data_IF_582444932827
#
_entry.id   IF_582444932827
#
_cell.length_a   1.000
_cell.length_b   1.000
_cell.length_c   1.000
_cell.angle_alpha   90.00
_cell.angle_beta   90.00
_cell.angle_gamma   90.00
#
_symmetry.space_group_name_H-M   'P 1'
#
loop_
_entity.id
_entity.type
_entity.pdbx_description
1 polymer ?
#
# COMPACT_ATOMS: atom_id res chain seq x y z
N UNK A 1 -21.68 -6.09 -26.67
CA UNK A 1 -22.03 -5.79 -25.23
C UNK A 1 -21.10 -5.00 -24.79
N UNK A 2 -21.44 -4.20 -23.26
CA UNK A 2 -20.33 -3.49 -22.35
C UNK A 2 -20.30 -4.09 -21.34
N UNK A 3 -19.35 -4.31 -20.97
CA UNK A 3 -19.11 -5.25 -19.77
C UNK A 3 -17.92 -4.41 -18.43
N UNK A 4 -17.94 -4.71 -17.53
CA UNK A 4 -17.30 -3.70 -16.62
C UNK A 4 -15.85 -4.95 -16.43
N UNK A 5 -14.95 -4.44 -16.66
CA UNK A 5 -13.80 -4.96 -15.99
C UNK A 5 -13.51 -5.69 -14.58
N UNK A 6 -12.72 -6.68 -14.23
CA UNK A 6 -13.19 -6.68 -12.87
C UNK A 6 -11.86 -5.70 -12.47
N UNK A 7 -10.78 -5.83 -12.73
CA UNK A 7 -9.49 -4.63 -12.80
C UNK A 7 -9.17 -3.68 -13.81
N UNK A 8 -8.89 -2.57 -13.41
CA UNK A 8 -8.25 -1.42 -14.45
C UNK A 8 -7.36 -2.35 -15.47
N UNK A 9 -7.97 -1.78 -16.64
CA UNK A 9 -7.40 -2.47 -18.34
C UNK A 9 -7.32 -3.91 -18.27
N UNK A 10 -8.74 -4.61 -17.82
CA UNK A 10 -8.96 -6.22 -17.62
C UNK A 10 -7.54 -6.78 -17.53
N UNK A 11 -6.53 -6.09 -16.60
CA UNK A 11 -5.75 -6.96 -16.08
C UNK A 11 -6.17 -8.00 -15.03
N UNK A 12 -5.16 -8.87 -14.66
CA UNK A 12 -5.98 -10.27 -14.14
C UNK A 12 -5.71 -10.11 -12.48
N UNK A 13 -5.00 -9.42 -12.12
CA UNK A 13 -5.43 -8.85 -10.78
C UNK A 13 -3.97 -7.72 -10.40
N UNK A 14 -4.44 -6.39 -9.26
CA UNK A 14 -3.85 -5.86 -8.97
C UNK A 14 -2.66 -6.05 -7.75
N UNK A 15 -1.70 -5.39 -7.79
CA UNK A 15 -0.16 -5.40 -7.13
C UNK A 15 0.19 -4.05 -6.40
N UNK A 16 0.34 -4.25 -4.87
CA UNK A 16 0.77 -3.07 -4.66
C UNK A 16 2.58 -3.00 -3.53
N UNK A 17 3.27 -2.66 -3.90
CA UNK A 17 4.29 -2.67 -3.17
C UNK A 17 3.58 -1.60 -1.85
N UNK A 18 3.87 -1.92 -0.26
CA UNK A 18 3.05 -1.12 0.45
C UNK A 18 4.73 -0.92 1.46
N UNK A 19 5.25 0.05 1.96
CA UNK A 19 5.96 0.51 2.73
C UNK A 19 5.92 1.32 3.72
N UNK A 20 6.16 0.77 5.16
CA UNK A 20 5.71 1.17 6.08
C UNK A 20 7.38 2.20 6.69
N UNK A 21 7.18 2.97 7.37
CA UNK A 21 7.80 4.08 8.25
C UNK A 21 9.08 4.67 7.92
N UNK A 22 8.79 5.40 6.54
CA UNK A 22 9.14 6.54 5.97
C UNK A 22 9.23 7.38 6.50
N UNK A 23 10.21 8.01 7.35
CA UNK A 23 10.32 9.14 8.56
C UNK A 23 11.39 10.29 7.93
N UNK A 24 11.00 11.37 8.64
CA UNK A 24 11.75 12.30 8.20
C UNK A 24 13.38 12.33 9.38
N UNK A 25 14.03 10.99 9.15
CA UNK A 25 15.20 10.75 10.02
C UNK A 25 16.06 10.35 9.20
N UNK A 26 16.90 10.97 9.52
CA UNK A 26 18.86 10.55 9.11
C UNK A 26 19.86 10.52 10.40
N UNK A 27 20.13 9.12 10.52
CA UNK A 27 21.34 8.78 11.69
C UNK A 27 22.32 8.24 11.47
N UNK A 28 23.32 8.29 11.65
CA UNK A 28 24.71 7.26 11.72
C UNK A 28 25.74 7.30 13.12
N UNK A 29 26.16 6.08 12.53
CA UNK A 29 26.82 5.26 13.59
C UNK A 29 28.40 6.49 13.63
N UNK A 30 28.61 7.33 12.56
CA UNK A 30 29.55 7.72 12.70
C UNK A 30 29.70 9.70 12.60
N UNK A 31 28.97 10.02 12.46
CA UNK A 31 28.30 11.65 12.07
C UNK A 31 28.01 11.60 10.44
N UNK A 32 28.44 10.35 9.66
CA UNK A 32 28.61 10.67 8.23
C UNK A 32 26.99 9.88 7.62
N UNK A 33 26.61 10.12 6.88
CA UNK A 33 24.93 10.31 6.01
C UNK A 33 26.17 8.71 5.03
N UNK A 34 25.62 7.45 5.49
CA UNK A 34 25.59 6.14 4.70
C UNK A 34 24.30 5.31 4.65
N UNK A 35 24.52 4.55 3.42
CA UNK A 35 23.38 3.54 3.02
C UNK A 35 22.26 2.83 3.95
N UNK A 36 22.19 3.08 5.24
CA UNK A 36 21.98 2.33 6.20
C UNK A 36 21.06 3.22 7.43
N UNK A 37 21.79 4.41 7.26
CA UNK A 37 21.68 5.49 8.43
C UNK A 37 20.84 6.45 7.88
N UNK A 38 21.04 6.56 6.62
CA UNK A 38 19.75 7.23 6.14
C UNK A 38 18.63 6.98 5.84
N UNK A 39 17.41 7.00 6.50
CA UNK A 39 16.39 6.23 6.49
C UNK A 39 15.55 7.01 5.05
N UNK A 40 16.17 7.66 3.84
CA UNK A 40 15.95 7.46 2.86
C UNK A 40 15.25 9.02 2.15
N UNK A 41 15.11 10.00 2.79
CA UNK A 41 15.29 10.55 1.90
C UNK A 41 16.16 11.92 1.66
N UNK A 42 17.19 11.58 2.00
CA UNK A 42 18.66 12.55 0.99
C UNK A 42 19.09 11.76 -0.06
N UNK A 43 17.86 12.13 -1.56
CA UNK A 43 18.48 11.30 -3.05
C UNK A 43 19.82 11.72 -3.19
N UNK A 44 20.58 12.40 -2.71
CA UNK A 44 21.63 12.81 -3.19
C UNK A 44 22.96 11.83 -3.04
N UNK A 45 22.56 10.96 -1.81
CA UNK A 45 23.51 10.37 -0.91
C UNK A 45 23.46 8.95 -1.66
N UNK A 46 24.89 8.83 -2.44
CA UNK A 46 24.53 7.53 -4.14
C UNK A 46 23.99 5.91 -2.36
N UNK A 47 24.73 5.98 -1.24
CA UNK A 47 24.25 5.42 -0.55
C UNK A 47 23.12 5.03 0.57
N UNK A 48 22.01 6.03 0.01
CA UNK A 48 20.77 6.45 0.81
C UNK A 48 20.16 5.04 0.70
N UNK A 49 19.38 4.84 1.53
CA UNK A 49 18.19 3.53 1.54
C UNK A 49 17.47 4.01 -0.12
N UNK A 50 17.28 4.87 -0.60
CA UNK A 50 16.46 5.38 -1.92
C UNK A 50 17.29 5.32 -3.17
N UNK A 51 18.31 5.43 -2.92
CA UNK A 51 19.56 5.22 -4.00
C UNK A 51 19.36 3.78 -4.30
N UNK A 52 19.77 2.86 -3.18
CA UNK A 52 19.73 1.59 -3.04
C UNK A 52 18.65 0.29 -3.73
N UNK A 53 17.47 0.96 -3.20
CA UNK A 53 16.05 0.61 -4.10
C UNK A 53 15.58 0.85 -5.26
N UNK A 54 16.27 2.21 -5.67
CA UNK A 54 16.11 2.86 -6.81
C UNK A 54 16.89 1.72 -7.61
N UNK A 55 18.61 1.61 -7.33
CA UNK A 55 19.21 1.07 -8.15
C UNK A 55 18.83 -0.38 -8.46
N UNK A 56 18.13 -1.39 -7.11
CA UNK A 56 18.49 -2.77 -7.37
C UNK A 56 16.87 -2.76 -7.86
N UNK A 57 15.96 -2.09 -8.12
CA UNK A 57 14.48 -2.38 -8.11
C UNK A 57 13.97 -1.60 -8.56
N UNK A 58 13.73 -0.53 -8.77
CA UNK A 58 13.07 0.48 -9.02
C UNK A 58 13.16 0.68 -10.79
N UNK A 59 14.52 0.65 -10.85
CA UNK A 59 15.32 1.00 -12.31
C UNK A 59 14.79 -0.45 -13.21
N UNK A 60 15.12 -1.41 -12.62
CA UNK A 60 14.63 -3.14 -13.23
C UNK A 60 13.32 -3.35 -13.26
N UNK A 61 12.75 -2.70 -12.70
CA UNK A 61 11.24 -2.59 -12.50
C UNK A 61 10.68 -1.20 -12.44
N UNK A 62 10.39 -0.43 -13.79
CA UNK A 62 9.45 0.68 -13.53
C UNK A 62 8.33 0.92 -13.65
N UNK A 63 7.82 -0.18 -13.84
CA UNK A 63 6.30 -0.33 -13.65
C UNK A 63 6.06 -0.38 -11.93
N UNK A 64 6.57 -0.65 -11.06
CA UNK A 64 6.49 -0.62 -9.50
C UNK A 64 5.48 0.56 -9.45
N UNK A 65 4.61 0.11 -8.57
CA UNK A 65 3.82 1.77 -7.88
C UNK A 65 3.40 0.81 -6.75
N UNK A 66 3.17 1.91 -5.84
CA UNK A 66 2.69 1.24 -4.36
C UNK A 66 2.85 2.69 -3.24
N UNK A 67 2.38 2.32 -2.13
CA UNK A 67 1.87 3.04 -0.91
C UNK A 67 2.54 3.26 -0.01
N UNK A 68 3.53 4.32 0.40
CA UNK A 68 4.40 4.47 1.39
C UNK A 68 3.26 4.72 2.59
N UNK A 69 3.34 4.52 3.59
CA UNK A 69 2.76 4.79 5.23
C UNK A 69 3.74 5.43 5.98
N UNK A 70 3.42 6.72 5.95
CA UNK A 70 3.82 7.97 6.60
C UNK A 70 3.70 7.94 8.37
N UNK A 71 4.66 7.91 9.12
CA UNK A 71 4.13 8.65 10.67
C UNK A 71 4.69 10.10 10.48
N UNK A 72 4.09 10.82 10.71
CA UNK A 72 4.42 12.14 10.86
C UNK A 72 5.65 12.81 12.16
N UNK A 73 5.49 12.32 12.83
CA UNK A 73 6.71 12.56 14.06
C UNK A 73 7.47 10.99 14.25
N UNK A 74 8.70 11.45 14.59
CA UNK A 74 9.56 10.22 14.47
C UNK A 74 10.34 10.17 16.09
N UNK A 75 9.66 10.15 17.15
CA UNK A 75 10.59 9.94 18.78
C UNK A 75 10.82 9.44 18.70
N UNK A 76 10.06 8.20 18.69
CA UNK A 76 10.53 6.57 19.38
C UNK A 76 10.94 5.71 18.29
N UNK A 77 11.22 6.08 17.01
CA UNK A 77 11.91 5.35 16.12
C UNK A 77 13.56 4.79 16.29
N UNK A 78 14.21 5.49 17.25
CA UNK A 78 15.58 5.55 17.27
C UNK A 78 16.19 5.13 18.26
N UNK A 79 16.58 4.06 18.45
CA UNK A 79 17.39 3.54 19.59
C UNK A 79 18.47 4.19 19.84
N UNK A 80 18.31 5.27 20.70
CA UNK A 80 19.17 5.86 21.31
C UNK A 80 20.60 5.65 21.79
N UNK A 81 20.17 4.73 22.52
CA UNK A 81 20.86 3.34 23.26
C UNK A 81 21.82 2.45 22.39
N UNK A 82 21.96 2.52 21.31
CA UNK A 82 22.60 1.72 20.27
C UNK A 82 23.72 2.93 19.93
N UNK A 83 24.29 3.84 20.18
CA UNK A 83 25.35 4.92 19.46
C UNK A 83 25.16 5.29 18.43
N UNK A 84 24.06 5.08 17.84
CA UNK A 84 23.68 5.92 16.69
C UNK A 84 23.80 7.59 17.08
N UNK A 85 23.77 8.32 16.27
CA UNK A 85 24.41 10.09 16.22
C UNK A 85 23.01 10.46 15.52
N UNK A 86 21.76 10.78 15.96
CA UNK A 86 20.76 11.41 14.88
C UNK A 86 21.30 12.96 14.77
N UNK A 87 21.06 12.58 12.99
CA UNK A 87 21.75 13.85 11.79
C UNK A 87 20.41 14.90 11.42
N UNK A 88 19.58 14.29 11.43
CA UNK A 88 18.49 15.20 11.05
C UNK A 88 17.07 14.35 11.60
N UNK A 89 16.21 15.21 11.95
CA UNK A 89 14.57 14.26 12.42
C UNK A 89 13.27 15.28 12.15
N UNK A 90 13.50 16.38 11.51
CA UNK A 90 12.36 17.06 11.17
C UNK A 90 12.08 17.08 9.40
N UNK A 91 10.60 17.36 9.54
CA UNK A 91 9.96 17.77 8.81
C UNK A 91 10.43 18.59 7.96
N UNK A 92 11.19 18.83 7.54
CA UNK A 92 11.61 20.46 6.40
C UNK A 92 10.98 20.25 5.19
N UNK A 93 11.73 21.45 4.07
CA UNK A 93 11.63 21.23 2.62
C UNK A 93 12.11 20.15 2.11
N UNK A 94 13.19 19.50 2.51
CA UNK A 94 14.05 18.73 1.93
C UNK A 94 13.58 17.68 1.88
N UNK A 95 12.94 16.99 3.04
CA UNK A 95 12.06 15.80 3.93
C UNK A 95 10.50 16.10 2.57
N UNK A 96 10.20 17.19 2.64
CA UNK A 96 8.60 17.83 1.60
C UNK A 96 9.34 17.71 0.15
N UNK A 97 10.59 17.90 -0.33
CA UNK A 97 10.82 17.67 -1.80
C UNK A 97 10.92 15.95 -2.28
N UNK A 98 11.38 15.74 -1.02
CA UNK A 98 12.00 14.20 -1.17
C UNK A 98 10.36 13.10 -1.28
N UNK A 99 9.50 13.42 -1.00
CA UNK A 99 8.12 12.91 -0.90
C UNK A 99 7.28 13.52 -2.40
N UNK A 100 7.21 14.49 -2.49
CA UNK A 100 7.17 15.08 -4.20
C UNK A 100 7.73 14.38 -4.77
N UNK A 101 9.31 14.49 -4.90
CA UNK A 101 9.85 13.27 -5.65
C UNK A 101 9.35 11.59 -6.20
N UNK A 102 8.97 11.10 -4.92
CA UNK A 102 8.51 10.18 -4.71
C UNK A 102 6.82 9.77 -5.39
N UNK A 103 5.99 11.36 -5.46
CA UNK A 103 5.00 11.07 -5.95
C UNK A 103 4.52 10.43 -7.31
N UNK A 104 5.44 10.45 -8.04
CA UNK A 104 5.43 9.80 -9.58
C UNK A 104 5.74 8.59 -9.49
N UNK A 105 5.45 7.45 -8.58
CA UNK A 105 5.35 6.24 -8.09
C UNK A 105 4.51 5.60 -6.80
N UNK A 106 4.66 6.46 -6.07
CA UNK A 106 4.45 6.29 -4.61
C UNK A 106 3.09 7.13 -4.55
N UNK A 107 2.17 6.89 -3.51
CA UNK A 107 1.15 7.81 -2.62
C UNK A 107 2.01 7.90 -1.67
N UNK A 108 1.23 8.83 -0.71
CA UNK A 108 1.35 8.52 1.05
C UNK A 108 0.40 8.29 1.31
N UNK A 109 0.39 7.64 2.37
CA UNK A 109 -1.17 7.22 3.33
C UNK A 109 -0.47 7.32 4.94
N UNK A 110 -0.83 7.58 5.95
CA UNK A 110 -1.34 7.80 7.23
C UNK A 110 -0.68 6.32 7.85
N UNK A 111 0.22 6.85 9.08
CA UNK A 111 0.97 5.42 9.52
C UNK A 111 1.14 6.03 11.49
N UNK A 112 0.13 6.58 11.57
CA UNK A 112 0.40 7.03 12.90
C UNK A 112 1.08 8.82 12.94
N UNK A 113 0.97 9.22 14.04
CA UNK A 113 2.07 10.21 14.75
C UNK A 113 3.54 9.56 15.15
N UNK A 114 3.68 9.33 16.55
CA UNK A 114 4.84 8.92 16.49
C UNK A 114 4.90 7.14 16.47
N UNK A 115 4.14 6.64 15.81
CA UNK A 115 4.26 4.90 15.72
C UNK A 115 3.58 4.19 16.94
N UNK A 116 4.96 4.58 17.77
CA UNK A 116 4.82 3.79 18.98
C UNK A 116 4.31 5.07 20.15
N UNK A 117 3.94 4.35 21.40
CA UNK A 117 3.51 5.19 22.47
C UNK A 117 4.96 4.72 23.54
N UNK A 118 5.17 5.76 24.46
CA UNK A 118 5.92 5.70 25.35
C UNK A 118 6.05 4.30 26.53
N UNK A 119 5.08 3.75 26.18
CA UNK A 119 4.86 2.38 27.49
C UNK A 119 5.26 1.00 26.72
N UNK A 120 5.43 0.30 27.66
CA UNK A 120 5.94 -0.88 27.39
C UNK A 120 4.31 -2.14 28.19
N UNK A 121 4.23 -2.70 27.27
CA UNK A 121 3.69 -3.83 28.08
C UNK A 121 4.35 -5.24 29.36
N UNK A 122 3.66 -5.63 30.03
CA UNK A 122 4.35 -6.69 31.12
C UNK A 122 5.00 -7.47 30.63
N UNK A 123 5.27 -7.48 29.01
CA UNK A 123 6.66 -8.39 28.62
C UNK A 123 7.65 -7.72 27.88
N UNK A 124 7.74 -6.46 28.51
CA UNK A 124 8.20 -5.13 28.16
C UNK A 124 8.86 -5.15 26.64
N UNK A 125 7.68 -4.92 25.70
CA UNK A 125 7.01 -4.84 24.59
C UNK A 125 6.80 -3.34 24.33
N UNK A 126 6.94 -2.57 23.57
CA UNK A 126 6.61 -1.00 22.96
C UNK A 126 4.86 -1.35 23.04
N UNK A 127 4.15 -0.90 23.53
CA UNK A 127 2.49 -0.63 23.27
C UNK A 127 2.53 0.56 21.76
N UNK A 128 2.30 0.37 20.97
CA UNK A 128 1.84 1.03 19.82
C UNK A 128 0.65 2.36 19.63
N UNK A 129 0.78 3.14 19.42
CA UNK A 129 -0.37 4.31 19.46
C UNK A 129 -0.91 4.08 19.69
N UNK A 130 -2.26 3.43 19.00
CA UNK A 130 -3.54 3.25 18.70
C UNK A 130 -4.01 1.73 19.49
N UNK A 131 -2.98 0.48 20.49
CA UNK A 131 -3.72 -0.05 21.09
C UNK A 131 -4.55 0.00 21.81
N UNK A 132 -4.76 1.54 22.56
CA UNK A 132 -5.65 1.37 23.30
C UNK A 132 -5.44 2.85 23.27
N UNK A 133 -6.09 4.03 22.33
CA UNK A 133 -6.37 5.08 21.87
C UNK A 133 -7.26 5.59 23.32
N UNK A 134 -6.65 7.73 23.77
CA UNK A 134 -7.85 7.85 24.19
C UNK A 134 -8.16 9.17 23.06
N UNK A 135 -9.40 9.62 23.75
CA UNK A 135 -10.03 11.10 22.57
C UNK A 135 -9.04 12.25 22.12
N UNK A 136 -8.58 12.18 23.16
CA UNK A 136 -7.44 13.39 23.35
C UNK A 136 -6.05 12.83 21.80
N UNK A 137 -6.13 11.87 22.18
CA UNK A 137 -4.80 11.01 21.14
C UNK A 137 -5.05 11.31 19.63
N UNK A 138 -7.08 10.87 19.20
CA UNK A 138 -7.11 11.41 18.11
C UNK A 138 -7.55 12.25 17.76
N UNK A 139 -8.32 13.08 18.53
CA UNK A 139 -8.53 14.84 17.94
C UNK A 139 -6.73 15.49 17.86
N UNK A 140 -5.56 14.99 18.16
CA UNK A 140 -4.30 15.14 18.10
C UNK A 140 -3.80 14.91 16.72
N UNK A 141 -3.91 13.62 16.40
CA UNK A 141 -3.56 12.81 15.08
C UNK A 141 -4.68 13.74 14.31
N UNK A 142 -5.64 13.81 14.11
CA UNK A 142 -6.30 14.83 13.15
C UNK A 142 -6.08 16.31 12.69
N UNK A 143 -5.34 16.80 14.32
CA UNK A 143 -4.64 17.76 14.06
C UNK A 143 -3.91 17.96 13.16
N UNK A 144 -2.83 16.81 13.73
CA UNK A 144 -1.40 17.42 12.95
C UNK A 144 -1.86 16.90 11.61
N UNK A 145 -2.16 15.66 11.33
CA UNK A 145 -2.80 15.27 9.65
C UNK A 145 -3.40 16.75 8.92
N UNK A 146 -4.04 17.49 9.88
CA UNK A 146 -4.98 18.51 8.67
C UNK A 146 -3.22 19.96 8.46
N UNK A 147 -2.67 20.11 9.75
CA UNK A 147 -1.64 20.63 9.66
C UNK A 147 -0.18 20.80 8.44
N UNK A 148 -0.27 19.14 8.30
CA UNK A 148 0.40 18.75 7.85
C UNK A 148 0.29 18.62 6.06
N UNK A 149 -1.23 18.28 5.65
CA UNK A 149 -1.47 18.25 4.25
C UNK A 149 -1.89 19.96 3.91
N UNK A 150 -2.31 20.86 5.01
CA UNK A 150 -2.36 22.25 4.82
C UNK A 150 -1.15 22.94 3.95
N UNK A 151 -0.14 22.60 5.18
CA UNK A 151 1.25 22.88 4.76
C UNK A 151 1.88 22.61 3.61
N UNK A 152 1.91 21.23 3.38
CA UNK A 152 2.54 20.80 2.21
C UNK A 152 1.58 20.29 1.26
N UNK A 153 0.58 20.42 1.38
CA UNK A 153 -0.37 19.83 0.33
C UNK A 153 -0.35 18.25 -0.70
N UNK A 154 0.38 17.54 0.88
CA UNK A 154 -0.18 15.93 1.07
C UNK A 154 -1.28 15.65 0.98
N UNK A 155 -2.23 15.06 0.89
CA UNK A 155 -3.46 14.38 1.57
C UNK A 155 -3.49 13.33 1.66
N UNK A 156 -3.84 12.33 2.88
CA UNK A 156 -3.58 11.15 2.85
C UNK A 156 -5.10 10.40 2.78
N UNK A 157 -5.27 9.94 1.68
CA UNK A 157 -6.81 9.45 1.52
C UNK A 157 -7.21 7.61 2.22
N UNK A 158 -5.89 7.36 2.99
CA UNK A 158 -6.10 6.12 3.34
C UNK A 158 -5.07 6.07 4.48
N UNK A 159 -4.61 4.96 5.18
CA UNK A 159 -3.61 4.46 6.33
C UNK A 159 -3.55 3.24 6.94
N UNK A 160 -2.82 2.98 7.51
CA UNK A 160 -2.45 1.59 8.28
C UNK A 160 -2.27 1.98 10.13
N UNK A 161 -2.85 1.18 10.78
CA UNK A 161 -2.45 1.20 11.95
C UNK A 161 -1.19 0.41 12.65
N UNK A 162 0.12 1.48 12.85
CA UNK A 162 1.25 1.12 14.00
C UNK A 162 0.92 -0.55 14.04
N UNK A 163 2.15 -1.47 13.10
CA UNK A 163 2.07 -2.74 13.98
C UNK A 163 0.70 -3.73 13.63
N UNK A 164 -0.43 -2.91 12.81
CA UNK A 164 -1.52 -3.48 12.97
C UNK A 164 -2.32 -3.28 14.64
N UNK A 165 -1.96 -2.64 15.13
CA UNK A 165 -2.48 -2.88 16.66
C UNK A 165 -3.46 -1.64 16.80
N UNK A 166 -4.35 -2.12 17.05
CA UNK A 166 -5.80 -1.10 17.52
C UNK A 166 -7.12 -1.71 18.19
N UNK A 167 -8.01 -1.15 18.38
CA UNK A 167 -8.86 -1.31 19.17
C UNK A 167 -10.29 -1.19 18.43
N UNK A 168 -11.47 -1.09 18.60
CA UNK A 168 -12.62 -0.88 18.16
C UNK A 168 -12.56 0.76 17.98
N UNK A 169 -12.87 1.52 19.31
CA UNK A 169 -12.22 3.01 19.22
C UNK A 169 -10.97 3.52 18.71
N UNK A 170 -10.24 2.95 18.35
CA UNK A 170 -9.14 3.66 16.80
C UNK A 170 -9.81 3.93 15.95
N UNK A 171 -10.32 2.80 15.11
CA UNK A 171 -11.59 3.13 13.97
C UNK A 171 -12.36 3.88 13.66
N UNK A 172 -12.76 4.98 14.91
CA UNK A 172 -13.33 6.33 15.09
C UNK A 172 -12.47 7.29 14.34
N UNK A 173 -11.08 7.26 14.48
CA UNK A 173 -10.08 7.40 13.63
C UNK A 173 -9.96 7.75 11.84
N UNK A 174 -10.27 6.88 11.29
CA UNK A 174 -10.22 6.22 10.18
C UNK A 174 -11.62 7.16 9.62
N UNK A 175 -12.32 7.37 9.88
CA UNK A 175 -13.70 8.48 9.66
C UNK A 175 -13.22 10.10 10.10
N UNK A 176 -12.58 9.90 11.41
CA UNK A 176 -12.58 11.46 11.57
C UNK A 176 -11.35 12.35 10.43
N UNK A 177 -10.37 11.50 10.11
CA UNK A 177 -9.30 11.53 8.96
C UNK A 177 -9.86 11.72 7.57
N UNK A 178 -11.20 11.69 7.36
CA UNK A 178 -12.14 11.05 5.97
C UNK A 178 -11.64 10.49 5.03
N UNK A 179 -10.71 9.71 5.53
CA UNK A 179 -9.59 8.35 4.39
C UNK A 179 -10.67 7.66 4.03
N UNK A 180 -10.83 7.62 3.22
CA UNK A 180 -11.41 5.74 2.14
C UNK A 180 -11.14 4.59 1.79
N UNK A 181 -9.92 4.15 2.58
CA UNK A 181 -9.30 3.67 2.97
C UNK A 181 -8.73 3.05 3.98
N UNK A 182 -7.86 1.53 4.43
CA UNK A 182 -7.00 1.37 5.39
C UNK A 182 -7.12 0.37 5.66
N UNK A 183 -5.20 -0.41 5.28
CA UNK A 183 -4.70 -1.13 5.08
C UNK A 183 -4.74 -2.19 6.57
N UNK A 184 -5.08 -3.34 6.47
CA UNK A 184 -5.42 -4.55 7.23
C UNK A 184 -4.59 -5.77 7.57
N UNK A 185 -3.84 -6.36 8.50
CA UNK A 185 -3.22 -7.53 8.19
C UNK A 185 -4.14 -8.48 7.78
N UNK A 186 -4.43 -9.47 6.73
CA UNK A 186 -4.77 -10.04 6.16
C UNK A 186 -5.13 -11.81 7.44
N UNK A 187 -4.24 -11.82 8.26
CA UNK A 187 -4.93 -12.68 9.50
C UNK A 187 -5.51 -12.13 10.69
N UNK A 188 -5.66 -10.89 10.30
CA UNK A 188 -6.69 -10.47 11.52
C UNK A 188 -7.87 -10.12 11.29
N UNK A 189 -8.37 -9.88 9.99
CA UNK A 189 -9.65 -9.94 9.21
C UNK A 189 -10.22 -11.49 9.58
N UNK A 190 -9.50 -12.34 9.16
CA UNK A 190 -9.82 -13.05 10.09
C UNK A 190 -8.76 -14.54 10.54
N UNK A 191 -9.21 -14.50 12.02
CA UNK A 191 -7.57 -15.25 12.68
C UNK A 191 -7.45 -16.56 12.05
N UNK A 192 -9.20 -17.42 11.31
CA UNK A 192 -8.62 -18.91 11.56
C UNK A 192 -8.46 -19.15 9.50
N UNK A 193 -8.40 -18.07 8.93
CA UNK A 193 -8.84 -18.36 7.40
C UNK A 193 -8.29 -16.93 6.88
N UNK A 194 -6.84 -16.42 6.24
CA UNK A 194 -6.63 -15.65 6.04
C UNK A 194 -7.42 -14.73 4.70
N UNK A 195 -7.94 -13.83 5.23
CA UNK A 195 -9.05 -13.20 4.32
C UNK A 195 -8.35 -11.89 3.40
N UNK A 196 -7.88 -12.46 2.09
CA UNK A 196 -7.25 -12.00 0.69
C UNK A 196 -8.30 -10.64 0.31
N UNK A 197 -9.10 -10.86 0.62
CA UNK A 197 -10.41 -10.10 -0.27
C UNK A 197 -10.37 -9.10 0.17
N UNK A 198 -10.62 -7.47 -0.97
CA UNK A 198 -10.82 -6.25 -0.30
C UNK A 198 -12.40 -6.35 0.24
N UNK A 199 -12.74 -5.25 0.93
CA UNK A 199 -14.06 -5.14 1.22
C UNK A 199 -14.50 -4.27 1.93
N UNK A 200 -15.81 -3.33 1.88
CA UNK A 200 -15.65 -2.55 2.89
C UNK A 200 -16.03 -3.01 4.24
N UNK A 201 -16.29 -1.62 4.99
CA UNK A 201 -15.69 -1.25 6.52
C UNK A 201 -17.51 -2.11 7.02
N UNK A 202 -17.76 -2.23 7.81
CA UNK A 202 -19.23 -2.96 8.85
C UNK A 202 -20.26 -1.76 7.85
N UNK A 203 -19.95 -0.35 8.79
CA UNK A 203 -20.68 0.76 8.30
C UNK A 203 -20.58 1.30 6.71
N UNK A 204 -19.49 0.66 5.63
CA UNK A 204 -19.39 1.21 4.20
C UNK A 204 -18.51 2.45 4.88
N UNK A 205 -18.20 3.19 5.72
CA UNK A 205 -17.51 4.48 5.36
C UNK A 205 -15.69 4.76 4.53
N UNK A 206 -15.16 2.66 4.73
CA UNK A 206 -14.06 2.92 3.92
C UNK A 206 -14.04 1.62 3.62
N UNK A 207 -12.84 1.28 2.86
CA UNK A 207 -12.69 0.34 2.33
C UNK A 207 -11.48 -0.69 3.19
N UNK A 208 -11.54 -1.40 3.38
CA UNK A 208 -10.62 -2.38 4.06
C UNK A 208 -9.39 -3.49 2.41
N UNK A 209 -8.62 -2.90 2.77
CA UNK A 209 -7.42 -3.30 1.95
C UNK A 209 -6.46 -4.68 2.84
N UNK A 210 -6.66 -6.06 2.30
CA UNK A 210 -6.02 -6.51 3.04
C UNK A 210 -3.93 -6.43 2.83
N UNK A 211 -3.45 -6.69 3.62
CA UNK A 211 -2.00 -6.82 3.54
C UNK A 211 -1.47 -7.90 4.07
N UNK A 212 -1.38 -9.10 2.77
CA UNK A 212 -1.15 -10.55 2.86
C UNK A 212 -0.02 -11.12 1.81
N UNK A 213 1.12 -10.56 1.46
CA UNK A 213 2.13 -11.17 1.45
C UNK A 213 3.84 -9.73 2.21
N UNK A 214 4.77 -10.59 2.08
CA UNK A 214 5.76 -10.20 2.28
C UNK A 214 6.75 -10.43 1.41
N UNK A 215 7.67 -8.89 1.51
CA UNK A 215 8.79 -8.53 0.53
C UNK A 215 10.13 -9.76 1.10
N UNK A 216 10.24 -10.56 1.82
CA UNK A 216 10.77 -11.47 2.28
C UNK A 216 10.64 -13.49 1.79
N UNK A 217 9.11 -13.28 1.35
CA UNK A 217 8.22 -14.26 1.10
C UNK A 217 9.41 -15.38 0.13
N UNK A 218 10.07 -14.40 -0.53
CA UNK A 218 11.03 -15.76 -1.60
C UNK A 218 12.29 -16.30 -0.96
N UNK A 219 12.51 -15.59 0.32
CA UNK A 219 13.47 -15.74 1.71
C UNK A 219 13.80 -17.27 1.48
N UNK A 220 14.77 -18.24 0.98
CA UNK A 220 14.97 -19.64 1.25
C UNK A 220 15.44 -19.82 2.87
N UNK A 221 14.85 -20.17 3.56
CA UNK A 221 14.93 -20.44 4.98
C UNK A 221 16.51 -21.08 5.28
N UNK A 222 17.63 -20.82 5.60
CA UNK A 222 18.70 -21.15 6.12
C UNK A 222 18.09 -22.90 6.45
N UNK A 223 19.06 -23.86 6.52
CA UNK A 223 18.79 -25.19 6.63
C UNK A 223 19.00 -25.59 8.44
N UNK A 224 17.62 -24.97 8.93
CA UNK A 224 18.25 -25.67 10.06
C UNK A 224 17.79 -26.48 10.83
N UNK A 225 18.70 -26.80 11.96
CA UNK A 225 18.60 -28.52 12.13
C UNK A 225 17.27 -29.38 12.01
N UNK A 226 17.24 -30.48 11.77
CA UNK A 226 16.55 -31.67 11.38
C UNK A 226 15.22 -31.44 12.16
N UNK A 227 15.68 -31.16 13.51
CA UNK A 227 14.21 -31.48 14.60
C UNK A 227 13.24 -30.19 14.39
N UNK A 228 14.12 -28.89 13.75
CA UNK A 228 13.35 -27.79 13.67
C UNK A 228 12.76 -27.72 12.15
N UNK A 229 13.32 -28.75 11.00
CA UNK A 229 12.62 -29.17 9.86
C UNK A 229 11.36 -29.57 10.06
N UNK A 230 11.47 -30.99 10.94
CA UNK A 230 10.36 -31.74 11.15
C UNK A 230 8.98 -31.26 11.49
N UNK A 231 9.31 -30.55 12.87
CA UNK A 231 7.99 -29.45 13.14
C UNK A 231 7.61 -28.55 12.35
N UNK A 232 8.16 -28.02 11.35
CA UNK A 232 8.10 -27.01 10.34
C UNK A 232 7.67 -27.53 8.99
N UNK A 233 7.92 -28.87 8.77
CA UNK A 233 7.18 -29.95 7.60
C UNK A 233 6.08 -29.66 7.70
N UNK A 234 5.86 -30.28 9.23
CA UNK A 234 4.27 -30.63 10.08
C UNK A 234 3.26 -29.13 9.96
N UNK A 235 4.55 -28.06 9.98
CA UNK A 235 3.53 -27.00 9.94
C UNK A 235 3.22 -26.11 8.56
N UNK A 236 4.58 -26.37 7.61
CA UNK A 236 4.37 -25.87 6.37
C UNK A 236 3.61 -26.80 5.48
N UNK A 237 3.01 -28.11 5.60
CA UNK A 237 2.13 -28.79 5.09
C UNK A 237 0.83 -27.88 4.46
N UNK A 238 0.53 -27.10 5.32
CA UNK A 238 -0.68 -25.98 5.23
C UNK A 238 0.26 -24.56 4.66
N UNK A 239 1.51 -24.29 4.34
CA UNK A 239 1.46 -23.28 3.89
C UNK A 239 2.04 -23.40 2.37
N UNK A 240 1.52 -22.78 1.01
CA UNK A 240 1.34 -22.99 -0.41
C UNK A 240 2.96 -22.51 -0.54
N UNK A 241 4.00 -23.19 -1.41
CA UNK A 241 5.42 -22.58 -2.11
C UNK A 241 5.04 -21.14 -2.28
N UNK A 242 5.92 -20.12 -2.13
CA UNK A 242 5.62 -19.18 -2.79
C UNK A 242 5.12 -18.58 -3.81
N UNK A 243 5.41 -18.64 -4.85
CA UNK A 243 5.08 -18.89 -6.50
C UNK A 243 3.38 -19.91 -6.45
N UNK A 244 3.48 -21.03 -5.12
CA UNK A 244 2.09 -20.67 -5.66
C UNK A 244 1.20 -20.55 -4.99
N UNK A 245 1.43 -19.63 -3.82
CA UNK A 245 0.40 -18.41 -2.85
C UNK A 245 0.32 -17.49 -3.84
N UNK A 246 1.44 -16.64 -4.58
CA UNK A 246 1.21 -15.45 -5.66
C UNK A 246 0.30 -16.27 -6.69
N UNK A 247 0.68 -17.45 -7.06
CA UNK A 247 -0.13 -18.23 -8.70
C UNK A 247 -1.96 -18.00 -8.14
N UNK A 248 -2.00 -18.34 -6.62
CA UNK A 248 -3.57 -18.76 -5.90
C UNK A 248 -4.01 -17.01 -5.78
N UNK A 249 -3.69 -16.46 -5.60
CA UNK A 249 -3.94 -14.72 -5.22
C UNK A 249 -4.42 -14.24 -6.78
N UNK A 250 -2.97 -14.49 -7.96
CA UNK A 250 -3.34 -13.92 -9.38
C UNK A 250 -4.55 -14.56 -9.76
N UNK A 251 -5.15 -16.26 -9.38
CA UNK A 251 -5.82 -17.05 -10.08
C UNK A 251 -6.80 -16.87 -9.78
N UNK A 252 -7.59 -15.83 -8.70
CA UNK A 252 -8.29 -15.94 -7.54
C UNK A 252 -8.92 -14.64 -7.77
N UNK A 253 -7.92 -13.44 -8.82
CA UNK A 253 -8.18 -12.13 -9.18
C UNK A 253 -8.23 -11.48 -7.85
N UNK A 254 -7.30 -11.95 -6.53
CA UNK A 254 -7.73 -11.13 -5.15
C UNK A 254 -5.82 -10.19 -5.54
N UNK A 255 -5.93 -9.19 -4.72
CA UNK A 255 -4.91 -8.13 -4.57
C UNK A 255 -3.73 -8.54 -4.42
N UNK A 256 -2.54 -8.52 -4.56
CA UNK A 256 -1.46 -9.02 -4.28
C UNK A 256 -0.51 -7.52 -3.77
N UNK A 257 -0.72 -7.38 -2.16
CA UNK A 257 -0.06 -6.18 -1.36
C UNK A 257 1.05 -6.73 -0.44
N UNK A 258 2.21 -6.35 -1.29
CA UNK A 258 4.02 -6.79 -0.65
C UNK A 258 3.92 -5.69 0.68
N UNK A 259 3.88 -6.17 1.63
CA UNK A 259 4.92 -5.36 3.03
C UNK A 259 6.10 -5.49 2.96
N UNK A 260 6.55 -3.83 2.92
CA UNK A 260 7.80 -3.48 3.88
C UNK A 260 8.03 -2.56 4.63
N UNK A 261 9.44 -2.40 5.07
CA UNK A 261 9.57 -1.39 6.06
C UNK A 261 10.98 -0.31 5.48
N UNK A 262 10.37 0.39 5.86
CA UNK A 262 11.95 1.71 5.16
C UNK A 262 12.89 1.23 5.81
N UNK A 263 13.00 1.41 7.21
CA UNK A 263 13.69 1.36 7.81
C UNK A 263 13.99 -0.34 8.34
N UNK A 264 15.53 -0.32 8.57
CA UNK A 264 16.12 -1.56 8.78
C UNK A 264 16.40 -2.43 10.65
N UNK A 265 15.70 -1.16 11.44
CA UNK A 265 15.46 -1.01 12.74
C UNK A 265 14.23 -0.50 13.48
N UNK A 266 14.16 -1.78 14.44
CA UNK A 266 13.12 -1.42 15.37
C UNK A 266 13.72 -0.61 16.62
N UNK A 267 12.72 0.16 17.00
CA UNK A 267 12.97 0.89 18.48
C UNK A 267 13.33 0.20 19.48
N UNK A 268 12.78 -1.45 19.85
CA UNK A 268 13.82 -2.00 20.66
C UNK A 268 14.97 -2.34 20.37
N UNK A 269 15.89 -2.05 19.36
CA UNK A 269 17.11 -2.50 18.94
C UNK A 269 16.77 -3.42 18.07
N UNK A 270 16.14 -4.48 18.08
CA UNK A 270 16.08 -5.63 17.02
C UNK A 270 15.67 -5.25 15.45
N UNK A 271 15.80 -6.36 14.72
CA UNK A 271 16.01 -5.61 13.10
C UNK A 271 14.88 -6.40 12.92
N UNK A 272 14.12 -5.21 11.74
CA UNK A 272 12.98 -5.05 11.37
C UNK A 272 12.92 -6.25 10.18
N UNK A 273 11.58 -6.71 10.25
CA UNK A 273 11.28 -7.89 8.85
C UNK A 273 10.05 -7.73 9.00
N UNK A 274 9.68 -7.48 7.45
CA UNK A 274 10.49 -7.41 6.36
C UNK A 274 11.14 -6.35 6.44
N UNK A 275 12.23 -5.62 5.60
CA UNK A 275 12.60 -4.41 5.18
C UNK A 275 13.32 -4.52 4.19
N UNK A 276 13.39 -3.46 3.51
CA UNK A 276 13.73 -2.85 2.25
C UNK A 276 15.38 -3.57 1.82
N UNK A 277 16.07 -3.14 2.81
CA UNK A 277 17.38 -3.36 2.84
C UNK A 277 17.58 -5.23 2.71
N UNK A 278 17.38 -6.04 3.83
CA UNK A 278 17.33 -7.32 3.51
C UNK A 278 16.98 -8.06 1.96
N UNK A 279 15.67 -7.87 2.11
CA UNK A 279 14.98 -8.28 0.92
C UNK A 279 15.22 -7.85 -0.25
N UNK A 280 16.03 -7.35 -0.55
CA UNK A 280 16.12 -6.27 -2.46
C UNK A 280 16.47 -7.10 -3.13
N UNK A 281 16.80 -8.54 -2.97
CA UNK A 281 17.18 -9.25 -3.70
C UNK A 281 16.10 -10.91 -3.79
N UNK A 282 14.81 -10.87 -2.93
CA UNK A 282 13.91 -11.45 -2.57
C UNK A 282 12.73 -10.61 -3.27
N UNK A 283 13.09 -9.39 -3.14
CA UNK A 283 11.72 -8.77 -4.03
C UNK A 283 12.37 -8.88 -5.51
N UNK A 284 14.01 -8.32 -5.72
CA UNK A 284 13.53 -8.92 -7.51
C UNK A 284 13.21 -10.03 -8.29
N UNK A 285 13.04 -11.18 -7.21
CA UNK A 285 12.98 -12.62 -7.42
C UNK A 285 11.50 -12.35 -7.66
N UNK A 286 11.06 -11.78 -6.40
CA UNK A 286 9.35 -11.85 -6.35
C UNK A 286 8.71 -10.65 -7.69
N UNK A 287 9.55 -9.55 -8.11
CA UNK A 287 8.81 -8.87 -9.15
C UNK A 287 9.31 -9.68 -10.77
N UNK A 288 10.24 -9.83 -10.42
CA UNK A 288 10.40 -11.24 -11.60
C UNK A 288 9.81 -11.76 -12.54
N UNK A 289 9.33 -12.27 -10.84
CA UNK A 289 8.17 -13.53 -10.71
C UNK A 289 6.77 -12.65 -11.62
N UNK A 290 6.36 -11.45 -11.01
CA UNK A 290 5.35 -10.98 -10.87
C UNK A 290 4.94 -10.13 -12.82
N UNK A 291 6.18 -9.79 -13.14
CA UNK A 291 6.32 -9.10 -14.22
C UNK A 291 5.75 -9.91 -15.63
N UNK A 292 6.23 -11.63 -15.17
CA UNK A 292 5.78 -12.42 -16.21
C UNK A 292 4.37 -13.04 -16.18
N UNK A 293 3.60 -11.81 -15.47
CA UNK A 293 1.82 -12.54 -15.29
C UNK A 293 1.52 -10.93 -15.60
N UNK A 294 -0.27 -11.16 -16.06
CA UNK A 294 -0.84 -9.82 -15.95
C UNK A 294 -1.31 -8.86 -14.98
N UNK A 295 -0.09 -8.33 -14.30
CA UNK A 295 -0.60 -7.67 -13.03
C UNK A 295 -0.74 -5.96 -13.63
N UNK A 296 -1.75 -5.41 -12.91
CA UNK A 296 -2.15 -4.24 -12.37
C UNK A 296 -1.35 -3.61 -11.26
N UNK A 297 0.23 -2.53 -11.31
CA UNK A 297 0.76 -2.40 -10.53
C UNK A 297 0.20 -1.01 -10.40
N UNK A 298 -0.68 -0.29 -9.14
CA UNK A 298 -1.40 0.16 -8.33
C UNK A 298 -0.88 0.62 -6.97
N UNK A 299 -1.12 1.90 -7.04
CA UNK A 299 -1.29 2.25 -5.63
C UNK A 299 -2.53 1.66 -4.72
N UNK A 300 -2.35 1.94 -3.22
CA UNK A 300 -3.92 1.59 -2.80
C UNK A 300 -5.37 2.22 -2.57
N UNK A 301 -5.20 3.71 -3.33
CA UNK A 301 -5.64 4.57 -3.16
C UNK A 301 -6.98 3.99 -4.97
N UNK A 302 -5.97 3.65 -5.81
CA UNK A 302 -6.27 3.39 -7.19
C UNK A 302 -6.62 2.06 -7.14
N UNK A 303 -6.99 1.33 -6.26
CA UNK A 303 -7.01 -0.19 -6.07
C UNK A 303 -8.34 -0.31 -5.34
N UNK A 304 -8.70 1.07 -4.10
CA UNK A 304 -9.91 0.86 -3.38
C UNK A 304 -10.96 1.75 -4.40
N UNK A 305 -10.12 2.92 -5.03
CA UNK A 305 -11.15 3.60 -6.13
C UNK A 305 -11.53 2.90 -7.19
N UNK A 306 -11.02 1.60 -7.80
CA UNK A 306 -11.82 0.95 -8.51
C UNK A 306 -12.24 -0.02 -8.07
N UNK A 307 -11.78 -0.98 -6.65
CA UNK A 307 -12.90 -1.48 -6.04
C UNK A 307 -14.26 -0.74 -5.80
N UNK A 308 -14.41 0.39 -5.63
CA UNK A 308 -15.23 0.73 -5.01
C UNK A 308 -16.33 1.38 -6.57
N UNK A 309 -15.62 1.80 -7.44
CA UNK A 309 -16.70 1.87 -8.31
C UNK A 309 -16.77 0.91 -9.57
N UNK A 310 -16.08 -0.54 -9.34
CA UNK A 310 -16.32 -1.48 -9.80
C UNK A 310 -18.24 -2.19 -8.76
N UNK A 311 -18.11 -1.67 -8.02
CA UNK A 311 -19.26 -2.28 -7.43
C UNK A 311 -20.18 -1.26 -6.73
N UNK A 312 -20.23 -0.22 -7.21
CA UNK A 312 -21.45 1.41 -7.15
C UNK A 312 -21.63 2.05 -8.77
N UNK A 313 -20.99 1.48 -9.85
CA UNK A 313 -21.20 1.87 -11.05
C UNK A 313 -22.51 0.54 -11.75
N UNK A 314 -23.56 1.41 -12.15
CA UNK A 314 -24.59 0.58 -12.44
C UNK A 314 -24.54 1.08 -14.32
N UNK A 315 -24.41 -0.03 -15.19
CA UNK A 315 -24.41 0.48 -16.77
C UNK A 315 -26.18 -0.34 -17.00
N UNK A 316 -26.66 0.37 -17.68
CA UNK A 316 -27.93 0.47 -18.67
C UNK A 316 -27.35 -0.31 -20.18
N UNK A 317 -27.77 -0.82 -20.72
CA UNK A 317 -27.17 -1.00 -21.95
C UNK A 317 -28.93 -1.30 -22.93
N UNK A 318 -29.33 0.11 -24.09
CA UNK A 318 -29.74 -0.39 -24.62
C UNK A 318 -29.56 -0.54 -26.26
N UNK A 319 -30.25 -0.76 -27.38
CA UNK A 319 -29.63 -0.84 -28.48
C UNK A 319 -28.65 0.03 -29.08
N UNK A 320 -28.81 1.16 -28.82
CA UNK A 320 -28.15 2.36 -28.96
C UNK A 320 -27.15 3.69 -28.38
N UNK A 321 -27.09 2.99 -27.18
CA UNK A 321 -27.28 3.97 -26.09
C UNK A 321 -26.49 2.83 -24.50
N UNK A 322 -25.51 3.74 -23.80
CA UNK A 322 -25.08 3.24 -22.44
C UNK A 322 -25.76 4.17 -21.71
N UNK A 323 -25.89 4.00 -20.24
CA UNK A 323 -26.27 4.69 -19.25
C UNK A 323 -25.15 4.13 -18.50
N UNK A 324 -24.56 5.29 -17.62
CA UNK A 324 -23.57 4.90 -16.63
C UNK A 324 -23.93 5.92 -15.98
N UNK A 325 -24.15 4.99 -14.07
CA UNK A 325 -24.09 5.70 -13.30
C UNK A 325 -23.27 5.45 -12.35
N UNK A 326 -22.93 6.43 -11.04
CA UNK A 326 -22.66 5.65 -10.30
C UNK A 326 -22.70 6.67 -8.80
N UNK A 327 -22.32 5.94 -7.64
CA UNK A 327 -22.90 6.09 -6.57
C UNK A 327 -22.24 5.62 -5.28
N UNK A 328 -20.75 5.58 -5.50
CA UNK A 328 -19.64 5.68 -4.83
C UNK A 328 -19.30 6.30 -3.67
N UNK A 329 -17.81 6.04 -3.07
CA UNK A 329 -17.21 7.16 -1.99
C UNK A 329 -16.78 8.22 -2.94
N UNK A 330 -15.97 7.97 -3.99
CA UNK A 330 -15.52 9.35 -5.19
C UNK A 330 -16.29 9.78 -5.92
N UNK A 331 -15.91 11.21 -5.73
CA UNK A 331 -16.51 12.04 -6.92
C UNK A 331 -17.02 11.57 -8.49
N UNK A 332 -16.25 10.72 -8.79
CA UNK A 332 -16.70 9.76 -10.17
C UNK A 332 -15.60 8.54 -10.01
N UNK A 333 -16.48 7.85 -11.09
CA UNK A 333 -16.05 6.19 -10.88
C UNK A 333 -14.62 6.16 -11.89
N UNK A 334 -14.15 5.23 -11.11
CA UNK A 334 -12.74 4.81 -12.06
C UNK A 334 -12.59 3.74 -12.81
N UNK A 335 -13.23 3.62 -13.39
CA UNK A 335 -13.67 2.13 -14.30
C UNK A 335 -12.77 1.63 -15.50
N UNK A 336 -13.11 0.12 -15.96
CA UNK A 336 -12.58 0.17 -17.53
C UNK A 336 -13.62 -0.96 -17.56
N UNK A 337 -14.13 -0.63 -18.84
CA UNK A 337 -15.14 -1.48 -19.91
C UNK A 337 -14.95 -2.22 -20.66
N UNK A 338 -15.05 -4.05 -21.27
CA UNK A 338 -14.77 -4.17 -22.49
C UNK A 338 -15.96 -3.87 -23.50
N UNK A 339 -15.72 -3.66 -24.23
CA UNK A 339 -16.69 -3.61 -25.57
C UNK A 339 -16.33 -4.37 -27.12
N UNK A 340 -17.19 -5.02 -27.59
CA UNK A 340 -17.21 -5.11 -29.22
C UNK A 340 -17.08 -4.21 -30.18
N UNK A 341 -17.36 -2.94 -30.07
CA UNK A 341 -16.69 -1.35 -30.87
C UNK A 341 -15.46 -0.90 -30.47
N UNK A 342 -14.74 -0.46 -31.59
CA UNK A 342 -13.21 0.63 -31.75
C UNK A 342 -13.93 1.85 -30.42
N UNK A 343 -14.94 2.76 -30.90
CA UNK A 343 -15.27 3.80 -29.92
C UNK A 343 -16.45 3.87 -29.55
N UNK A 344 -16.78 4.65 -28.94
CA UNK A 344 -18.55 5.35 -27.89
C UNK A 344 -18.32 6.65 -28.15
N UNK A 345 -19.53 7.28 -27.96
CA UNK A 345 -19.56 8.42 -28.25
C UNK A 345 -20.13 9.34 -26.55
N UNK A 346 -19.51 10.23 -26.09
CA UNK A 346 -20.04 10.70 -25.05
C UNK A 346 -21.29 11.70 -25.78
N UNK A 347 -22.87 11.32 -24.79
CA UNK A 347 -23.63 12.07 -25.42
C UNK A 347 -23.35 13.72 -25.00
N UNK A 348 -22.86 13.92 -23.68
CA UNK A 348 -23.10 15.10 -23.16
C UNK A 348 -22.19 16.01 -23.89
N UNK A 349 -21.29 16.02 -24.31
CA UNK A 349 -19.69 16.97 -25.60
C UNK A 349 -19.88 16.66 -26.50
N UNK A 350 -20.27 14.82 -27.20
CA UNK A 350 -19.93 14.70 -28.54
C UNK A 350 -18.80 14.47 -28.83
N UNK A 351 -18.05 13.83 -27.60
CA UNK A 351 -16.77 13.65 -27.33
C UNK A 351 -16.63 11.90 -28.29
N UNK A 352 -15.78 11.80 -29.28
CA UNK A 352 -15.46 10.34 -29.48
C UNK A 352 -14.51 9.91 -28.54
N UNK A 353 -14.70 8.77 -27.81
CA UNK A 353 -14.05 8.21 -26.91
C UNK A 353 -13.56 6.55 -27.88
N UNK A 354 -11.87 6.64 -27.76
CA UNK A 354 -11.56 5.17 -28.62
C UNK A 354 -11.14 3.89 -27.26
N UNK A 355 -11.45 2.96 -28.01
CA UNK A 355 -10.88 2.24 -27.05
C UNK A 355 -9.37 1.49 -27.19
N UNK A 356 -8.85 1.10 -26.02
CA UNK A 356 -7.90 0.14 -26.78
C UNK A 356 -7.89 -0.89 -26.88
N UNK A 357 -7.13 -1.67 -27.75
CA UNK A 357 -7.61 -2.92 -28.61
C UNK A 357 -6.89 -4.01 -27.72
N UNK A 358 -7.34 -5.03 -27.44
CA UNK A 358 -6.90 -5.99 -26.74
C UNK A 358 -7.28 -7.53 -27.47
N UNK A 359 -6.72 -8.22 -28.30
CA UNK A 359 -6.99 -9.32 -28.52
C UNK A 359 -8.30 -8.97 -29.96
N UNK A 360 -9.46 -9.59 -29.56
CA UNK A 360 -10.87 -9.71 -29.85
C UNK A 360 -11.75 -8.37 -29.99
N UNK A 361 -11.46 -7.70 -28.12
CA UNK A 361 -12.34 -6.68 -27.94
C UNK A 361 -11.75 -5.32 -27.60
N UNK A 362 -12.59 -4.37 -27.22
CA UNK A 362 -12.15 -2.89 -26.94
C UNK A 362 -12.25 -2.89 -25.86
N UNK A 363 -10.96 -2.05 -24.73
CA UNK A 363 -11.27 -1.81 -23.44
C UNK A 363 -11.14 0.05 -23.47
N UNK A 364 -12.29 0.28 -22.62
CA UNK A 364 -12.24 1.44 -22.37
C UNK A 364 -12.16 2.17 -20.75
N UNK A 365 -11.32 3.19 -20.61
CA UNK A 365 -11.06 3.32 -19.57
C UNK A 365 -11.44 4.47 -19.13
N UNK A 366 -11.44 4.93 -17.76
CA UNK A 366 -11.91 6.00 -17.07
C UNK A 366 -13.30 6.54 -17.26
N UNK A 367 -14.82 5.94 -17.70
CA UNK A 367 -15.55 6.44 -18.46
C UNK A 367 -16.31 7.40 -17.13
N UNK A 368 -16.45 8.34 -17.78
CA UNK A 368 -17.32 9.23 -15.89
C UNK A 368 -18.89 8.27 -16.32
N UNK A 369 -19.39 9.09 -15.38
CA UNK A 369 -20.88 9.01 -15.32
C UNK A 369 -21.45 9.58 -16.27
N UNK A 370 -22.84 9.04 -17.29
CA UNK A 370 -23.07 9.94 -18.41
C UNK A 370 -23.68 8.75 -19.45
N UNK A 371 -24.57 9.54 -20.53
CA UNK A 371 -24.91 8.67 -21.66
C UNK A 371 -24.38 8.74 -22.53
N UNK A 372 -23.29 7.72 -22.83
CA UNK A 372 -23.04 6.90 -24.36
C UNK A 372 -24.14 6.51 -25.48
N UNK A 373 -22.97 7.09 -26.71
CA UNK A 373 -23.95 6.45 -27.90
C UNK A 373 -22.94 5.16 -28.46
N UNK A 374 -23.34 3.87 -28.93
CA UNK A 374 -22.50 2.85 -28.99
C UNK A 374 -22.79 2.42 -30.63
#
# INVERSE_FOLDING_TARGET
>A
MLEKCKWFNNYQTPCCLMIDDLAPVAISRTGEIGAFNDWGYLMNTPESLYAYMDRWLLKKYPEIRGTIFLPLESHNYIPLNMGYKIIKRDIDDSFINFLKFLQDRFEFAFHGINHCGDEEDDDGKIIHEYTNPDMDCLDYSVAKVGLFNEKNGIAFLGGKFPGYSYNDYALLLIEKLGCKWWALDANMINRRNRDNNIKYSQDKSYICIPTNTSGDLFRKSPSLSILRNVKRKLKNSFYLKPEKYIQYLYESRLPITIQEHYQNQRTDGKRQTPNLYDDIKYLDDLFGYLRRLDIWFANCSDIAHYYDSYNNTRIKVTENKIIIDYEGMWDRPYISMIGDKPTIISLEDNQQISGCKKGNYWIFNELGTGEYYI
#
